data_IF_642693435708
#
_entry.id   IF_642693435708
#
_cell.length_a   1.000
_cell.length_b   1.000
_cell.length_c   1.000
_cell.angle_alpha   90.00
_cell.angle_beta   90.00
_cell.angle_gamma   90.00
#
_symmetry.space_group_name_H-M   'P 1'
#
loop_
_entity.id
_entity.type
_entity.pdbx_description
1 polymer ?
#
# COMPACT_ATOMS: atom_id res chain seq x y z
N UNK A 1 22.33 -19.95 -50.72
CA UNK A 1 23.24 -18.29 -50.53
C UNK A 1 22.16 -17.60 -51.23
N UNK A 2 21.57 -16.79 -50.32
CA UNK A 2 21.28 -14.94 -50.94
C UNK A 2 21.39 -14.31 -49.57
N UNK A 3 22.50 -13.57 -49.73
CA UNK A 3 22.44 -12.45 -47.97
C UNK A 3 21.42 -11.15 -48.89
N UNK A 4 20.25 -10.99 -48.02
CA UNK A 4 19.72 -9.58 -47.92
C UNK A 4 20.78 -9.02 -47.05
N UNK A 5 21.10 -7.83 -46.98
CA UNK A 5 21.72 -6.98 -46.21
C UNK A 5 20.48 -5.89 -46.11
N UNK A 6 19.71 -5.73 -45.22
CA UNK A 6 19.05 -4.34 -45.13
C UNK A 6 19.47 -3.78 -44.00
N UNK A 7 20.11 -2.57 -44.11
CA UNK A 7 20.50 -1.10 -43.70
C UNK A 7 19.28 -0.70 -43.13
N UNK A 8 19.03 0.26 -42.03
CA UNK A 8 18.06 1.02 -41.87
C UNK A 8 19.13 1.78 -40.82
N UNK A 9 19.28 3.24 -41.74
CA UNK A 9 19.70 4.10 -40.31
C UNK A 9 18.73 5.07 -40.34
N UNK A 10 18.21 5.95 -39.73
CA UNK A 10 17.03 6.40 -39.61
C UNK A 10 17.16 6.93 -38.49
N UNK A 11 17.25 8.04 -37.86
CA UNK A 11 16.83 9.25 -36.89
C UNK A 11 15.38 10.14 -37.15
N UNK A 12 14.35 10.12 -36.61
CA UNK A 12 13.61 11.86 -36.47
C UNK A 12 12.87 11.15 -35.26
N UNK A 13 12.35 11.82 -34.00
CA UNK A 13 11.61 11.52 -33.03
C UNK A 13 9.83 12.04 -33.59
N UNK A 14 9.23 11.29 -33.16
CA UNK A 14 7.80 12.11 -32.76
C UNK A 14 6.71 11.57 -31.56
N UNK A 15 6.78 12.62 -30.78
CA UNK A 15 5.63 12.81 -30.08
C UNK A 15 4.51 11.97 -30.44
N UNK A 16 3.50 11.57 -29.98
CA UNK A 16 2.20 10.91 -30.04
C UNK A 16 1.31 11.27 -28.93
N UNK A 17 0.97 12.15 -28.24
CA UNK A 17 -0.22 12.70 -27.25
C UNK A 17 -1.45 12.51 -28.34
N UNK A 18 -2.11 11.47 -27.98
CA UNK A 18 -3.57 11.82 -27.57
C UNK A 18 -3.88 9.50 -27.62
N UNK A 19 -4.50 9.99 -26.20
CA UNK A 19 -5.61 9.77 -25.90
C UNK A 19 -6.89 9.05 -26.32
N UNK A 20 -8.14 8.32 -25.68
CA UNK A 20 -9.54 8.11 -25.73
C UNK A 20 -9.63 6.65 -25.75
N UNK A 21 -10.05 6.13 -24.17
CA UNK A 21 -10.99 5.08 -24.17
C UNK A 21 -10.51 3.33 -24.54
N UNK A 22 -10.01 2.86 -24.10
CA UNK A 22 -10.41 1.64 -24.30
C UNK A 22 -11.31 0.72 -22.91
N UNK A 23 -12.47 1.26 -23.23
CA UNK A 23 -13.89 0.45 -23.01
C UNK A 23 -13.92 -1.01 -23.73
N UNK A 24 -13.27 -1.82 -23.66
CA UNK A 24 -13.05 -3.13 -23.77
C UNK A 24 -14.68 -3.57 -23.42
N UNK A 25 -15.38 -3.97 -24.05
CA UNK A 25 -16.93 -4.43 -24.07
C UNK A 25 -16.36 -5.77 -24.12
N UNK A 26 -16.81 -6.48 -23.01
CA UNK A 26 -16.41 -7.72 -22.69
C UNK A 26 -17.77 -8.62 -23.04
N UNK A 27 -18.09 -9.28 -24.17
CA UNK A 27 -19.36 -10.41 -24.20
C UNK A 27 -19.55 -11.19 -23.38
N UNK A 28 -20.58 -11.28 -22.97
CA UNK A 28 -21.01 -12.56 -21.75
C UNK A 28 -21.58 -13.56 -22.30
N UNK A 29 -21.46 -14.90 -22.67
CA UNK A 29 -21.98 -15.96 -23.53
C UNK A 29 -23.06 -16.33 -22.94
N UNK A 30 -23.94 -16.99 -23.25
CA UNK A 30 -25.13 -17.81 -23.07
C UNK A 30 -26.22 -17.78 -21.66
N UNK A 31 -27.21 -17.48 -22.29
CA UNK A 31 -28.67 -18.88 -22.21
C UNK A 31 -28.54 -19.92 -21.14
N UNK A 32 -29.11 -20.12 -19.77
CA UNK A 32 -29.76 -21.06 -19.80
C UNK A 32 -31.24 -21.10 -19.57
N UNK A 33 -31.82 -22.29 -20.03
CA UNK A 33 -33.01 -21.97 -19.83
C UNK A 33 -33.73 -22.44 -18.85
N UNK A 34 -34.69 -21.90 -17.92
CA UNK A 34 -35.51 -21.96 -16.67
C UNK A 34 -36.37 -23.01 -17.14
N UNK A 35 -37.11 -24.20 -16.65
CA UNK A 35 -37.52 -25.41 -16.67
C UNK A 35 -38.84 -25.06 -15.11
N UNK A 36 -39.21 -24.73 -15.26
CA UNK A 36 -40.33 -24.81 -13.90
C UNK A 36 -40.54 -26.18 -13.36
N UNK A 37 -40.88 -25.60 -11.91
CA UNK A 37 -41.52 -26.30 -11.12
C UNK A 37 -42.24 -25.90 -9.86
N UNK A 38 -43.18 -24.96 -9.50
CA UNK A 38 -43.79 -25.18 -8.53
C UNK A 38 -44.28 -26.23 -7.46
N UNK A 39 -44.48 -26.39 -6.72
CA UNK A 39 -45.53 -26.26 -5.47
C UNK A 39 -45.22 -26.67 -4.43
N UNK A 40 -44.69 -26.22 -3.08
CA UNK A 40 -46.13 -26.22 -2.39
C UNK A 40 -45.82 -26.10 -0.65
N UNK A 41 -46.54 -25.16 -0.27
CA UNK A 41 -46.52 -24.89 1.19
C UNK A 41 -46.95 -25.80 2.00
N UNK A 42 -46.06 -25.81 3.57
CA UNK A 42 -46.81 -26.17 4.74
C UNK A 42 -45.65 -25.57 6.04
N UNK A 43 -47.08 -25.30 6.92
CA UNK A 43 -46.63 -24.26 7.74
C UNK A 43 -46.00 -24.40 9.12
N UNK A 44 -45.93 -22.78 10.13
CA UNK A 44 -45.82 -22.83 11.31
C UNK A 44 -45.85 -24.01 12.34
N UNK A 45 -45.27 -23.85 13.54
CA UNK A 45 -45.09 -22.82 14.55
C UNK A 45 -44.32 -22.08 15.19
N UNK A 46 -44.75 -21.01 15.72
CA UNK A 46 -43.84 -20.01 16.84
C UNK A 46 -43.91 -20.76 17.80
N UNK A 47 -43.24 -20.47 18.69
CA UNK A 47 -42.77 -20.08 20.05
C UNK A 47 -42.34 -18.48 20.92
N UNK A 48 -43.19 -18.18 21.45
CA UNK A 48 -43.31 -16.98 21.92
C UNK A 48 -42.73 -17.14 23.68
N UNK A 49 -41.33 -16.72 23.98
CA UNK A 49 -41.36 -16.98 25.25
C UNK A 49 -40.87 -15.41 25.97
N UNK A 50 -41.87 -14.80 27.14
CA UNK A 50 -41.73 -13.43 27.60
C UNK A 50 -41.13 -13.57 28.91
N UNK A 51 -40.00 -12.75 29.12
CA UNK A 51 -39.43 -12.60 30.40
C UNK A 51 -39.08 -11.21 30.74
N UNK A 52 -39.57 -10.41 31.75
CA UNK A 52 -39.13 -8.71 32.00
C UNK A 52 -37.92 -8.43 32.54
N UNK A 53 -37.67 -7.40 32.40
CA UNK A 53 -36.36 -6.86 33.05
C UNK A 53 -35.63 -5.71 32.33
N UNK A 54 -36.34 -4.52 32.36
CA UNK A 54 -35.88 -3.21 32.83
C UNK A 54 -35.12 -2.96 33.47
N UNK A 55 -33.76 -2.79 33.60
CA UNK A 55 -33.73 -1.05 34.23
C UNK A 55 -32.74 -0.25 33.57
N UNK A 56 -33.39 1.14 33.28
CA UNK A 56 -32.96 2.55 33.22
C UNK A 56 -31.61 3.05 32.81
N UNK A 57 -30.65 3.83 32.15
CA UNK A 57 -29.87 4.68 32.61
C UNK A 57 -29.47 5.14 31.58
N UNK A 58 -30.26 6.15 30.95
CA UNK A 58 -29.14 7.70 31.23
C UNK A 58 -28.10 7.90 29.99
N UNK A 59 -28.79 9.73 29.50
CA UNK A 59 -28.67 10.15 28.38
C UNK A 59 -27.28 11.03 28.01
N UNK A 60 -26.24 10.92 27.99
CA UNK A 60 -25.37 11.47 27.76
C UNK A 60 -25.17 12.13 26.31
N UNK A 61 -25.28 13.83 26.34
CA UNK A 61 -24.81 14.89 25.82
C UNK A 61 -23.50 14.46 24.55
N UNK A 62 -23.54 14.72 23.19
CA UNK A 62 -21.69 15.30 22.81
C UNK A 62 -22.02 16.72 22.50
N UNK A 63 -20.82 17.44 23.79
CA UNK A 63 -20.29 18.69 23.11
C UNK A 63 -19.62 18.49 22.39
N UNK A 64 -20.16 19.83 21.81
CA UNK A 64 -18.91 20.65 21.09
C UNK A 64 -17.96 20.36 20.44
N UNK A 65 -17.28 20.36 19.13
CA UNK A 65 -16.31 21.68 18.41
C UNK A 65 -14.70 21.29 18.53
N UNK A 66 -14.42 20.85 17.33
CA UNK A 66 -13.27 20.94 16.99
C UNK A 66 -12.78 21.39 15.64
N UNK A 67 -12.03 22.66 15.52
CA UNK A 67 -11.85 23.47 14.42
C UNK A 67 -10.99 22.89 13.51
N UNK A 68 -11.60 22.46 12.07
CA UNK A 68 -10.44 22.87 10.91
C UNK A 68 -9.89 24.28 10.53
N UNK A 69 -8.72 23.51 10.54
CA UNK A 69 -7.74 24.96 10.45
C UNK A 69 -7.64 24.25 8.43
N UNK A 70 -7.90 25.44 7.83
CA UNK A 70 -7.32 25.33 6.52
C UNK A 70 -6.15 25.09 6.33
N UNK A 71 -5.65 23.91 5.74
CA UNK A 71 -4.26 24.30 5.44
C UNK A 71 -4.37 24.98 3.88
N UNK A 72 -3.37 26.44 3.55
CA UNK A 72 -3.14 26.44 2.58
C UNK A 72 -2.03 26.59 1.72
N UNK A 73 -2.47 25.85 0.73
CA UNK A 73 -1.07 25.18 0.35
C UNK A 73 -0.91 26.54 -0.90
N UNK A 74 0.49 27.27 -0.77
CA UNK A 74 0.89 28.24 -1.78
C UNK A 74 1.69 27.52 -3.11
N UNK A 75 0.56 27.28 -4.12
CA UNK A 75 1.40 27.30 -5.18
C UNK A 75 1.65 28.32 -6.27
N UNK A 76 3.49 28.31 -6.06
CA UNK A 76 3.92 28.75 -7.57
C UNK A 76 4.07 30.28 -6.77
N UNK A 77 5.69 30.96 -6.60
CA UNK A 77 5.96 31.65 -6.67
C UNK A 77 7.33 32.35 -7.40
N UNK A 78 7.03 32.65 -8.53
CA UNK A 78 8.72 33.41 -9.17
C UNK A 78 9.65 33.87 -8.30
N UNK A 79 10.64 33.57 -8.81
CA UNK A 79 11.95 34.75 -8.11
C UNK A 79 11.85 35.65 -8.31
N UNK A 80 12.63 36.56 -7.48
CA UNK A 80 13.27 37.76 -7.64
C UNK A 80 14.44 38.47 -6.26
N UNK A 81 15.78 38.23 -6.58
CA UNK A 81 16.30 38.49 -5.43
C UNK A 81 16.05 39.74 -4.87
N UNK A 82 17.32 39.84 -3.53
CA UNK A 82 17.63 41.03 -2.77
C UNK A 82 18.21 41.17 -1.56
N UNK A 83 19.05 41.34 -1.90
CA UNK A 83 20.77 41.61 -0.56
C UNK A 83 20.35 41.96 0.81
N UNK A 84 20.96 41.15 1.45
CA UNK A 84 22.03 42.33 2.93
C UNK A 84 20.80 42.29 3.67
N UNK A 85 21.20 41.76 5.15
CA UNK A 85 21.39 42.63 6.30
C UNK A 85 21.88 41.72 7.54
N UNK A 86 23.20 41.91 7.88
CA UNK A 86 23.57 41.38 9.42
C UNK A 86 23.24 42.59 10.42
N UNK A 87 22.58 42.07 11.31
CA UNK A 87 22.98 42.64 12.75
C UNK A 87 23.10 41.61 14.01
N UNK A 88 23.77 41.32 14.52
CA UNK A 88 24.13 40.52 15.99
C UNK A 88 23.43 41.64 17.04
N UNK A 89 22.99 41.03 18.20
CA UNK A 89 23.85 41.17 19.28
C UNK A 89 23.08 40.59 20.85
N UNK A 90 23.37 39.46 21.56
CA UNK A 90 23.97 39.20 22.75
C UNK A 90 22.58 39.86 24.08
N UNK A 91 22.06 38.99 24.76
CA UNK A 91 22.64 38.22 25.50
C UNK A 91 21.94 36.94 27.03
N UNK A 92 22.22 36.76 27.39
CA UNK A 92 21.67 35.80 28.83
C UNK A 92 20.32 36.26 29.52
N UNK A 93 20.54 35.05 30.86
CA UNK A 93 21.20 33.76 31.48
C UNK A 93 19.76 33.62 32.41
N UNK A 94 19.46 32.23 33.16
CA UNK A 94 19.22 31.53 34.49
C UNK A 94 18.63 30.04 33.96
N UNK A 95 19.53 29.07 34.54
CA UNK A 95 20.48 28.62 35.40
C UNK A 95 18.78 27.36 36.50
N UNK A 96 19.49 26.30 36.37
CA UNK A 96 18.66 25.39 37.00
C UNK A 96 19.06 24.05 36.77
N UNK A 97 20.30 23.02 36.54
CA UNK A 97 20.44 22.63 37.75
C UNK A 97 19.29 20.78 37.58
N UNK A 98 19.28 19.85 37.65
CA UNK A 98 20.46 18.75 37.35
C UNK A 98 19.61 17.66 37.54
N UNK A 99 20.48 16.69 36.83
CA UNK A 99 20.59 14.77 37.28
C UNK A 99 21.26 14.08 36.18
N UNK A 100 22.51 13.99 36.32
CA UNK A 100 22.99 12.91 35.38
C UNK A 100 22.32 11.97 35.49
N UNK A 101 21.70 11.26 35.09
CA UNK A 101 21.87 9.95 34.51
C UNK A 101 23.01 9.40 33.84
N UNK A 102 24.03 8.53 33.49
CA UNK A 102 25.02 8.47 33.00
C UNK A 102 24.40 7.66 31.94
N UNK A 103 24.41 8.18 30.83
CA UNK A 103 24.44 7.32 29.72
C UNK A 103 26.00 6.57 29.27
N UNK A 104 26.06 5.80 30.48
CA UNK A 104 26.76 4.60 29.67
C UNK A 104 26.37 4.14 28.48
N UNK A 105 27.83 4.16 27.75
CA UNK A 105 27.61 4.22 25.98
C UNK A 105 26.68 2.57 26.38
N UNK A 106 25.26 2.51 25.88
CA UNK A 106 25.05 1.33 25.70
C UNK A 106 25.35 0.33 24.55
N UNK A 107 26.60 -0.14 24.40
CA UNK A 107 26.90 -1.40 23.79
C UNK A 107 26.13 -1.34 22.68
N UNK A 108 26.11 -0.42 21.57
CA UNK A 108 24.96 -0.66 20.43
C UNK A 108 25.15 -2.27 19.80
N UNK A 109 24.30 -2.85 20.75
CA UNK A 109 23.79 -4.34 20.37
C UNK A 109 23.66 -4.46 18.59
N UNK A 110 25.39 -5.00 18.14
CA UNK A 110 25.57 -5.30 16.80
C UNK A 110 24.26 -5.57 15.76
N UNK A 111 23.51 -6.56 16.53
CA UNK A 111 22.52 -7.63 15.64
C UNK A 111 21.40 -6.67 15.71
N UNK A 112 21.47 -5.25 16.37
CA UNK A 112 20.17 -4.68 16.27
C UNK A 112 20.31 -3.36 14.85
N UNK A 113 19.77 -3.89 13.81
CA UNK A 113 19.49 -2.48 12.59
C UNK A 113 19.49 -0.79 13.69
N UNK A 114 20.39 -0.44 13.20
CA UNK A 114 20.57 1.03 13.44
C UNK A 114 19.33 1.72 12.78
N UNK A 115 18.84 1.14 11.83
CA UNK A 115 17.58 1.62 11.11
C UNK A 115 16.12 0.58 11.05
N UNK A 116 15.13 0.58 11.22
CA UNK A 116 14.09 0.08 10.76
C UNK A 116 13.61 -0.16 9.62
N UNK A 117 13.51 -1.07 9.23
CA UNK A 117 12.88 -1.43 7.58
C UNK A 117 12.06 -0.76 7.52
N UNK A 118 11.50 0.14 6.33
CA UNK A 118 10.77 0.85 5.90
C UNK A 118 9.33 0.18 5.26
N UNK A 119 9.72 -0.83 5.01
CA UNK A 119 8.66 -2.12 4.57
C UNK A 119 7.49 -1.99 5.10
N UNK A 120 7.39 -2.56 6.23
CA UNK A 120 5.52 -2.58 6.85
C UNK A 120 5.00 -1.70 6.67
N UNK A 121 5.57 -0.18 6.69
CA UNK A 121 4.65 0.98 6.00
C UNK A 121 4.39 1.15 4.57
N UNK A 122 5.19 0.66 3.66
CA UNK A 122 4.60 0.99 2.62
C UNK A 122 3.55 -0.53 2.28
N UNK A 123 3.61 -1.79 3.09
CA UNK A 123 2.66 -2.89 2.78
C UNK A 123 1.18 -2.54 3.37
N UNK A 124 1.38 -1.59 4.46
CA UNK A 124 0.02 -0.79 5.59
C UNK A 124 -0.51 -0.19 4.05
N UNK A 125 0.42 0.81 3.63
CA UNK A 125 -0.43 1.54 2.80
C UNK A 125 -0.87 1.04 1.32
N UNK A 126 -0.75 0.14 0.87
CA UNK A 126 -0.78 -0.90 -0.35
C UNK A 126 -1.77 -1.25 -0.18
N UNK A 127 -2.04 -2.34 1.16
CA UNK A 127 -3.17 -2.77 1.62
C UNK A 127 -4.57 -1.46 1.74
N UNK A 128 -4.47 -0.12 2.36
CA UNK A 128 -5.66 0.82 1.98
C UNK A 128 -6.04 0.89 0.10
N UNK A 129 -4.43 1.27 -0.16
CA UNK A 129 -4.90 1.57 -1.89
C UNK A 129 -5.77 0.31 -2.63
N UNK A 130 -5.01 -1.08 -2.42
CA UNK A 130 -5.55 -2.40 -2.69
C UNK A 130 -6.78 -2.44 -2.55
N UNK A 131 -7.53 -2.31 -1.11
CA UNK A 131 -8.49 -3.00 -0.51
C UNK A 131 -9.67 -1.77 -0.61
N UNK A 132 -9.79 -0.19 -1.00
CA UNK A 132 -10.20 0.69 -1.11
C UNK A 132 -10.80 1.15 -2.13
N UNK A 133 -11.60 1.17 -2.68
CA UNK A 133 -12.12 1.79 -4.23
C UNK A 133 -11.72 3.43 -3.70
N UNK A 134 -11.92 4.24 -2.85
CA UNK A 134 -11.37 5.40 -3.16
C UNK A 134 -10.05 5.86 -2.29
N UNK A 135 -9.22 5.22 -2.36
CA UNK A 135 -7.92 5.65 -1.38
C UNK A 135 -6.67 5.75 -2.95
N UNK A 136 -6.51 7.00 -2.95
CA UNK A 136 -5.46 7.58 -3.53
C UNK A 136 -3.79 6.92 -2.94
N UNK A 137 -3.40 6.75 -3.74
CA UNK A 137 -1.76 6.17 -3.64
C UNK A 137 -1.20 7.04 -2.75
N UNK A 138 -0.89 8.30 -3.33
CA UNK A 138 -0.08 9.39 -2.56
C UNK A 138 -0.73 9.97 -1.23
N UNK A 139 -2.03 9.70 -1.37
CA UNK A 139 -2.55 10.01 -0.09
C UNK A 139 -2.79 8.79 1.10
N UNK A 140 -2.14 7.22 0.31
CA UNK A 140 -2.40 6.71 1.46
C UNK A 140 -0.91 6.70 1.88
N UNK A 141 0.07 7.03 1.08
CA UNK A 141 1.33 7.15 1.69
C UNK A 141 1.80 7.98 2.66
N UNK A 142 1.24 9.20 2.39
CA UNK A 142 1.71 10.55 3.37
C UNK A 142 0.24 10.32 4.43
N UNK A 143 -0.71 9.07 4.59
CA UNK A 143 -1.56 8.75 5.85
C UNK A 143 -0.42 7.89 6.64
N UNK A 144 0.47 6.85 6.03
CA UNK A 144 1.15 6.31 6.35
C UNK A 144 2.25 6.58 7.23
N UNK A 145 3.03 8.11 6.58
CA UNK A 145 3.93 8.31 7.36
C UNK A 145 3.93 9.22 8.43
N UNK A 146 2.68 9.90 8.30
CA UNK A 146 2.15 10.65 9.32
C UNK A 146 1.60 9.82 10.46
N UNK A 147 1.08 8.77 10.52
CA UNK A 147 0.71 7.82 11.44
C UNK A 147 1.85 6.89 12.41
N UNK A 148 2.98 7.42 11.79
CA UNK A 148 4.22 6.77 12.27
C UNK A 148 5.37 7.98 13.19
N UNK A 149 4.36 8.66 14.18
CA UNK A 149 4.70 10.04 14.55
C UNK A 149 5.96 9.84 15.41
N UNK A 150 6.50 8.80 15.96
CA UNK A 150 7.46 7.82 16.60
C UNK A 150 8.64 8.14 15.72
N UNK A 151 8.83 8.61 14.61
CA UNK A 151 9.58 8.61 13.63
C UNK A 151 9.95 10.15 12.96
N UNK A 152 11.30 10.23 12.68
CA UNK A 152 11.48 11.69 12.01
C UNK A 152 12.00 10.88 10.43
N UNK A 153 11.23 11.11 9.36
CA UNK A 153 11.35 10.57 7.80
C UNK A 153 12.79 11.48 7.33
N UNK A 154 13.79 11.21 6.65
CA UNK A 154 14.07 12.36 5.84
C UNK A 154 13.73 12.53 4.40
N UNK A 155 13.42 13.17 3.17
CA UNK A 155 13.19 13.19 2.72
C UNK A 155 13.05 12.09 1.29
N UNK A 156 14.35 11.72 1.16
CA UNK A 156 14.43 10.38 0.45
C UNK A 156 13.51 9.47 0.96
N UNK A 157 13.18 9.00 2.32
CA UNK A 157 12.62 8.37 2.57
C UNK A 157 11.03 7.85 2.45
N UNK A 158 10.76 9.13 2.50
CA UNK A 158 9.07 9.88 2.69
C UNK A 158 9.19 9.67 0.60
N UNK A 159 10.43 10.40 0.28
CA UNK A 159 10.10 9.88 -1.49
C UNK A 159 10.33 8.57 -1.86
N UNK A 160 11.01 7.27 -1.16
CA UNK A 160 11.00 6.27 -1.20
C UNK A 160 9.61 5.28 -1.26
N UNK A 161 9.26 5.44 0.36
CA UNK A 161 7.46 5.38 0.65
C UNK A 161 6.65 5.50 -0.34
N UNK A 162 6.59 6.52 -0.92
CA UNK A 162 6.06 7.46 -2.22
C UNK A 162 5.71 6.83 -3.42
N UNK A 163 6.87 6.85 -3.61
CA UNK A 163 7.74 6.14 -5.31
C UNK A 163 6.98 4.57 -4.50
N UNK A 164 7.41 3.92 -4.39
CA UNK A 164 6.69 2.52 -4.06
C UNK A 164 5.60 2.24 -3.95
N UNK A 165 4.65 3.24 -3.22
CA UNK A 165 3.11 2.58 -2.83
C UNK A 165 2.47 3.32 -4.43
N UNK A 166 3.17 4.36 -4.71
CA UNK A 166 2.67 4.94 -6.22
C UNK A 166 3.13 3.81 -7.58
N UNK A 167 4.31 3.82 -7.09
CA UNK A 167 4.43 2.41 -8.46
C UNK A 167 3.73 1.10 -8.25
N UNK A 168 3.49 0.45 -7.49
CA UNK A 168 3.13 -0.59 -7.21
C UNK A 168 1.52 -0.80 -8.05
N UNK A 169 0.69 0.88 -7.46
CA UNK A 169 -0.36 1.10 -8.27
C UNK A 169 -0.97 1.55 -9.10
N UNK A 170 0.55 2.39 -9.93
CA UNK A 170 0.41 2.04 -11.45
C UNK A 170 0.64 0.76 -12.29
N UNK A 171 1.51 0.21 -11.78
CA UNK A 171 1.59 -1.45 -12.32
C UNK A 171 1.00 -2.88 -11.89
N UNK A 172 -0.30 -2.14 -11.06
CA UNK A 172 -1.03 -3.21 -10.40
C UNK A 172 -1.38 -4.24 -10.85
N UNK A 173 -2.07 -4.02 -12.25
CA UNK A 173 -2.48 -5.17 -13.56
C UNK A 173 -1.59 -6.26 -13.97
N UNK A 174 -0.14 -5.27 -13.88
CA UNK A 174 0.86 -6.37 -14.23
C UNK A 174 1.61 -7.19 -13.43
N UNK A 175 1.54 -6.36 -12.46
CA UNK A 175 2.20 -7.22 -11.17
C UNK A 175 1.48 -8.43 -10.55
N UNK A 176 -0.02 -8.22 -10.54
CA UNK A 176 -1.31 -9.12 -10.55
C UNK A 176 -0.83 -10.62 -11.33
N UNK A 177 -0.80 -10.16 -12.63
CA UNK A 177 -0.46 -11.12 -13.48
C UNK A 177 0.54 -12.09 -13.64
N UNK A 178 1.76 -11.20 -13.08
CA UNK A 178 2.54 -11.30 -12.83
C UNK A 178 2.80 -12.69 -11.55
N UNK A 179 2.30 -12.36 -10.25
CA UNK A 179 1.87 -12.95 -9.03
C UNK A 179 0.97 -14.29 -9.70
N UNK A 180 -0.12 -14.14 -10.77
CA UNK A 180 -0.85 -15.46 -10.51
C UNK A 180 0.13 -16.20 -11.85
N UNK A 181 0.32 -15.74 -12.48
CA UNK A 181 1.90 -16.82 -13.24
C UNK A 181 3.00 -17.22 -12.57
N UNK A 182 3.62 -16.83 -11.76
CA UNK A 182 4.40 -17.60 -10.93
C UNK A 182 3.83 -18.43 -10.00
N UNK A 183 2.73 -17.78 -9.06
CA UNK A 183 2.02 -18.87 -8.36
C UNK A 183 1.31 -20.70 -9.29
N UNK A 184 0.96 -20.03 -10.41
CA UNK A 184 0.75 -21.12 -11.12
C UNK A 184 1.34 -21.69 -11.72
N UNK A 185 2.39 -21.27 -11.95
CA UNK A 185 3.94 -21.99 -12.69
C UNK A 185 4.60 -23.37 -11.64
N UNK A 186 4.23 -22.82 -9.96
CA UNK A 186 4.39 -23.45 -8.92
C UNK A 186 3.80 -24.94 -8.15
N UNK A 187 3.98 -25.72 -8.58
CA UNK A 187 2.99 -27.06 -8.56
C UNK A 187 2.98 -27.13 -6.83
N UNK A 188 3.71 -27.04 -5.92
CA UNK A 188 3.56 -27.16 -4.43
C UNK A 188 2.70 -26.61 -4.03
N UNK A 189 2.38 -25.35 -4.34
CA UNK A 189 1.24 -24.40 -4.15
C UNK A 189 -0.10 -25.28 -4.26
N UNK A 190 -0.25 -25.81 -5.48
CA UNK A 190 -1.55 -26.13 -6.15
C UNK A 190 -1.46 -27.70 -4.83
N UNK A 191 -0.92 -28.34 -4.60
CA UNK A 191 -0.60 -29.30 -3.90
C UNK A 191 -0.89 -29.28 -2.45
N UNK A 192 -0.44 -28.29 -1.76
CA UNK A 192 -0.77 -27.87 -0.62
C UNK A 192 -1.67 -26.95 -0.25
N UNK A 193 -2.20 -26.35 -0.97
CA UNK A 193 -3.32 -25.22 -1.30
C UNK A 193 -2.59 -24.15 -0.53
N UNK A 194 -1.63 -23.80 -1.11
CA UNK A 194 -0.71 -22.30 -0.15
C UNK A 194 -1.27 -21.02 -1.10
N UNK A 195 -2.26 -21.09 -1.84
CA UNK A 195 -2.69 -19.90 -2.35
C UNK A 195 -2.80 -18.80 -1.03
N UNK A 196 -3.66 -18.94 -0.81
CA UNK A 196 -3.83 -17.53 0.62
C UNK A 196 -2.16 -17.12 0.99
N UNK A 197 -0.96 -17.42 1.02
CA UNK A 197 0.21 -17.30 1.61
C UNK A 197 0.89 -16.27 0.53
N UNK A 198 0.52 -16.15 -0.61
CA UNK A 198 0.03 -15.58 -1.85
C UNK A 198 -0.58 -14.18 -1.75
N UNK A 199 -1.83 -14.52 -1.32
CA UNK A 199 -3.17 -13.15 -1.37
C UNK A 199 -3.60 -14.03 -2.47
N UNK A 200 -4.21 -14.55 -2.82
CA UNK A 200 -4.88 -15.69 -4.10
C UNK A 200 -6.09 -15.84 -3.90
N UNK A 201 -6.30 -15.64 -2.36
CA UNK A 201 -7.86 -16.51 -2.09
C UNK A 201 -9.01 -16.24 -2.48
N UNK A 202 -10.28 -16.64 -2.85
CA UNK A 202 -11.27 -16.47 -3.44
C UNK A 202 -12.40 -15.49 -2.82
N UNK A 203 -11.52 -15.15 -1.06
CA UNK A 203 -12.32 -14.37 -0.71
C UNK A 203 -11.76 -13.02 0.20
N UNK A 204 -10.29 -12.71 -0.52
CA UNK A 204 -9.55 -11.47 -0.03
C UNK A 204 -9.64 -10.64 0.41
N UNK A 205 -10.66 -10.30 -0.05
CA UNK A 205 -11.47 -9.02 0.41
C UNK A 205 -11.94 -8.95 1.67
N UNK A 206 -12.00 -9.97 2.57
CA UNK A 206 -12.61 -10.21 3.91
C UNK A 206 -11.65 -11.06 4.78
N UNK A 207 -10.18 -11.56 4.13
CA UNK A 207 -9.20 -12.14 4.98
C UNK A 207 -8.47 -11.30 4.89
N UNK A 208 -7.95 -10.57 6.39
CA UNK A 208 -6.61 -9.47 6.17
C UNK A 208 -5.36 -9.83 6.67
N UNK A 209 -5.46 -11.25 6.43
CA UNK A 209 -3.87 -11.98 6.10
C UNK A 209 -3.93 -12.04 4.63
N UNK A 210 -4.74 -12.56 3.88
CA UNK A 210 -4.25 -12.69 2.65
C UNK A 210 -3.94 -11.31 1.99
N UNK A 211 -4.65 -10.10 2.76
CA UNK A 211 -4.86 -9.13 2.02
C UNK A 211 -3.63 -8.24 2.02
N UNK A 212 -2.64 -8.56 3.02
CA UNK A 212 -1.52 -8.52 3.71
C UNK A 212 -0.43 -8.97 2.75
N UNK A 213 -0.96 -10.31 2.56
CA UNK A 213 0.35 -11.40 1.89
C UNK A 213 0.08 -10.68 0.60
N UNK A 214 -0.79 -10.24 -0.19
CA UNK A 214 -1.00 -10.09 -1.33
C UNK A 214 -0.17 -8.86 -1.80
N UNK A 215 -0.03 -7.53 -1.02
CA UNK A 215 0.19 -6.48 -0.68
C UNK A 215 1.82 -6.79 -0.71
N UNK A 216 2.32 -7.97 -0.01
CA UNK A 216 3.88 -8.04 0.22
C UNK A 216 4.08 -8.61 -0.96
N UNK A 217 3.53 -9.46 -1.81
CA UNK A 217 4.21 -9.90 -3.13
C UNK A 217 3.88 -9.18 -4.05
N UNK A 218 2.84 -8.47 -4.03
CA UNK A 218 2.93 -7.17 -5.07
C UNK A 218 4.20 -6.10 -4.75
N UNK A 219 4.47 -5.80 -3.92
CA UNK A 219 5.57 -4.71 -3.57
C UNK A 219 6.97 -5.30 -3.68
N UNK A 220 6.82 -6.70 -3.50
CA UNK A 220 8.57 -7.84 -3.72
C UNK A 220 8.65 -7.93 -5.36
N UNK A 221 7.13 -7.90 -5.86
CA UNK A 221 7.61 -8.20 -7.14
C UNK A 221 8.03 -6.58 -8.66
N UNK A 222 7.29 -5.60 -7.53
CA UNK A 222 7.73 -4.26 -7.69
C UNK A 222 9.05 -4.34 -7.63
N UNK A 223 9.69 -4.40 -6.44
CA UNK A 223 10.84 -4.09 -6.20
C UNK A 223 12.13 -5.02 -7.16
N UNK A 224 11.91 -6.39 -7.21
CA UNK A 224 12.48 -7.08 -8.54
C UNK A 224 12.48 -6.92 -10.17
N UNK A 225 11.37 -6.10 -10.59
CA UNK A 225 11.14 -6.34 -11.66
C UNK A 225 10.94 -5.25 -12.19
N UNK A 226 10.30 -3.61 -11.63
CA UNK A 226 10.42 -2.70 -11.43
C UNK A 226 11.42 -1.84 -10.98
N UNK A 227 11.56 -1.98 -9.93
CA UNK A 227 13.19 -0.76 -9.06
C UNK A 227 14.22 -1.67 -9.42
N UNK A 228 14.49 -3.47 -10.06
CA UNK A 228 15.39 -3.76 -9.86
C UNK A 228 16.39 -3.33 -9.21
N UNK A 229 16.18 -3.66 -7.99
CA UNK A 229 16.62 -3.33 -6.48
C UNK A 229 17.55 -4.70 -6.13
N UNK A 230 16.84 -5.83 -6.94
CA UNK A 230 17.51 -6.93 -6.31
C UNK A 230 16.89 -7.52 -5.00
N UNK A 231 17.49 -8.74 -4.78
CA UNK A 231 16.44 -9.59 -4.12
C UNK A 231 16.82 -8.99 -2.42
N UNK A 232 18.18 -8.46 -2.37
CA UNK A 232 18.37 -8.02 -1.09
C UNK A 232 17.47 -6.81 -0.33
N UNK A 233 17.02 -6.28 -1.46
CA UNK A 233 15.96 -5.31 -1.30
C UNK A 233 14.58 -5.50 -0.82
N UNK A 234 14.79 -6.85 -0.68
CA UNK A 234 12.97 -8.05 -0.21
C UNK A 234 13.47 -8.42 1.06
N UNK A 235 13.63 -7.84 2.33
CA UNK A 235 13.89 -8.09 3.43
C UNK A 235 12.55 -8.72 4.46
N UNK A 236 11.87 -8.71 3.73
CA UNK A 236 10.58 -8.57 4.47
C UNK A 236 9.23 -9.88 3.65
N UNK A 237 10.17 -10.59 3.20
CA UNK A 237 9.31 -12.04 2.00
C UNK A 237 10.12 -12.97 3.25
N UNK A 238 9.67 -14.06 2.88
CA UNK A 238 10.51 -15.69 3.29
C UNK A 238 11.44 -15.85 2.24
N UNK A 239 12.13 -16.78 2.27
CA UNK A 239 12.97 -16.87 1.31
C UNK A 239 12.03 -17.89 0.24
N UNK A 240 10.74 -18.93 0.98
CA UNK A 240 10.39 -19.82 -0.27
C UNK A 240 9.66 -18.79 -1.23
N UNK A 241 9.01 -17.96 -0.30
CA UNK A 241 7.63 -17.18 -1.26
C UNK A 241 8.02 -16.28 -2.14
N UNK A 242 9.86 -15.53 -1.63
CA UNK A 242 10.77 -15.39 -2.96
C UNK A 242 11.06 -16.12 -3.95
N UNK A 243 11.47 -17.40 -4.07
CA UNK A 243 11.88 -17.76 -4.87
C UNK A 243 10.68 -18.28 -5.77
N UNK A 244 9.62 -18.53 -5.24
CA UNK A 244 8.00 -18.57 -6.09
C UNK A 244 8.25 -17.27 -7.10
N UNK A 245 8.54 -16.00 -6.19
CA UNK A 245 8.40 -14.66 -7.04
C UNK A 245 9.15 -14.72 -8.02
N UNK A 246 10.20 -15.05 -7.63
CA UNK A 246 11.80 -15.09 -9.19
C UNK A 246 11.20 -16.22 -10.18
N UNK A 247 10.46 -17.21 -9.78
CA UNK A 247 10.11 -18.12 -11.27
C UNK A 247 10.90 -18.56 -12.14
#
# INVERSE_FOLDING_TARGET
>A
MLHLGLFFRGTVPLLACLCVACTAFIPVPTRFPSRGQQVASSARPSTTIAGPGSPTQQATTPTAGTRRRPISVPCCGEGAGGEGVEVAVDSAAAAGAGAGAGAAAAEMDPFRPTRASMSPLVINALVSVLFRPDTEATGAAAAALERRSDWEFTEEEERAVTSRVCGVASHLTELRFMLATAVERTPSIAKYGMFSDYGMSKNVENDPLAQMNQAECLLALYILHKENAGVAAVDFLDAERLDVLQG
#
